data_IF_773308784085
#
_entry.id   IF_773308784085
#
_cell.length_a   1.000
_cell.length_b   1.000
_cell.length_c   1.000
_cell.angle_alpha   90.00
_cell.angle_beta   90.00
_cell.angle_gamma   90.00
#
_symmetry.space_group_name_H-M   'P 1'
#
loop_
_entity.id
_entity.type
_entity.pdbx_description
1 polymer ?
#
# COMPACT_ATOMS: atom_id res chain seq x y z
N UNK A 1 17.69 35.92 -10.71
CA UNK A 1 16.33 35.40 -11.06
C UNK A 1 15.48 36.43 -10.26
N UNK A 2 14.36 36.50 -11.40
CA UNK A 2 13.10 37.38 -10.66
C UNK A 2 12.00 36.50 -9.92
N UNK A 3 11.02 37.22 -9.39
CA UNK A 3 9.90 36.62 -8.25
C UNK A 3 9.34 36.01 -9.45
N UNK A 4 9.00 36.27 -10.90
CA UNK A 4 8.37 35.05 -11.81
C UNK A 4 8.70 33.66 -12.11
N UNK A 5 10.46 33.58 -11.31
CA UNK A 5 10.81 32.23 -11.53
C UNK A 5 10.35 31.30 -10.52
N UNK A 6 10.32 32.29 -9.15
CA UNK A 6 9.89 31.60 -7.84
C UNK A 6 8.24 30.98 -8.02
N UNK A 7 7.33 32.12 -8.76
CA UNK A 7 5.91 31.83 -9.01
C UNK A 7 5.80 30.62 -10.08
N UNK A 8 6.95 30.32 -11.07
CA UNK A 8 6.57 28.93 -12.11
C UNK A 8 7.21 28.06 -11.65
N UNK A 9 8.33 28.00 -10.62
CA UNK A 9 8.93 26.85 -9.79
C UNK A 9 7.49 26.39 -8.60
N UNK A 10 6.50 27.25 -8.15
CA UNK A 10 5.96 27.45 -7.08
C UNK A 10 4.56 26.56 -7.97
N UNK A 11 4.22 26.64 -9.06
CA UNK A 11 3.43 25.89 -9.76
C UNK A 11 3.67 25.11 -10.48
N UNK A 12 5.04 24.55 -10.90
CA UNK A 12 5.33 23.48 -10.94
C UNK A 12 5.20 22.43 -9.72
N UNK A 13 5.51 23.01 -8.71
CA UNK A 13 5.53 22.13 -7.80
C UNK A 13 4.69 22.09 -7.23
N UNK A 14 3.26 22.67 -7.36
CA UNK A 14 1.76 22.42 -7.61
C UNK A 14 1.04 21.35 -7.92
N UNK A 15 1.65 21.42 -9.24
CA UNK A 15 1.04 20.29 -10.44
C UNK A 15 1.44 18.86 -10.30
N UNK A 16 3.09 19.00 -10.02
CA UNK A 16 3.50 17.54 -9.18
C UNK A 16 3.05 16.96 -8.16
N UNK A 17 2.89 17.84 -7.15
CA UNK A 17 1.82 17.44 -5.53
C UNK A 17 0.20 16.87 -6.05
N UNK A 18 -0.17 17.55 -7.17
CA UNK A 18 -1.59 17.20 -7.76
C UNK A 18 -1.84 16.11 -8.39
N UNK A 19 -0.56 15.79 -9.02
CA UNK A 19 -0.40 14.27 -9.83
C UNK A 19 0.02 13.44 -8.97
N UNK A 20 0.76 13.56 -7.90
CA UNK A 20 0.66 12.57 -6.75
C UNK A 20 -0.48 12.31 -6.38
N UNK A 21 -1.33 12.98 -6.06
CA UNK A 21 -2.78 12.82 -5.22
C UNK A 21 -3.74 12.21 -5.62
N UNK A 22 -3.45 12.72 -7.40
CA UNK A 22 -4.52 12.21 -8.21
C UNK A 22 -4.16 10.61 -8.41
N UNK A 23 -2.88 10.03 -8.47
CA UNK A 23 -2.28 8.93 -8.69
C UNK A 23 -2.48 8.10 -7.45
N UNK A 24 -2.76 8.59 -6.46
CA UNK A 24 -2.59 7.78 -4.97
C UNK A 24 -4.18 7.62 -5.15
N UNK A 25 -5.02 8.39 -5.23
CA UNK A 25 -6.80 8.37 -5.18
C UNK A 25 -6.84 7.35 -5.95
N UNK A 26 -6.56 7.36 -7.22
CA UNK A 26 -6.72 6.48 -8.40
C UNK A 26 -6.22 4.78 -7.92
N UNK A 27 -5.21 4.59 -6.76
CA UNK A 27 -4.79 3.72 -6.74
C UNK A 27 -5.70 3.21 -5.34
N UNK A 28 -5.80 3.90 -4.31
CA UNK A 28 -7.26 3.76 -3.21
C UNK A 28 -8.35 3.50 -4.12
N UNK A 29 -8.88 4.04 -4.89
CA UNK A 29 -9.94 3.40 -5.84
C UNK A 29 -9.89 1.62 -6.25
N UNK A 30 -9.13 1.43 -6.53
CA UNK A 30 -8.66 0.41 -6.71
C UNK A 30 -9.21 -0.98 -6.07
N UNK A 31 -8.09 -0.52 -4.98
CA UNK A 31 -8.02 -1.57 -4.18
C UNK A 31 -9.86 -1.45 -2.80
N UNK A 32 -10.09 -0.34 -2.83
CA UNK A 32 -11.58 -0.10 -2.66
C UNK A 32 -12.30 -1.28 -3.25
N UNK A 33 -12.25 -1.37 -5.04
CA UNK A 33 -13.38 -1.96 -5.73
C UNK A 33 -13.02 -3.81 -5.14
N UNK A 34 -11.06 -3.76 -5.33
CA UNK A 34 -11.09 -4.84 -4.79
C UNK A 34 -11.41 -5.63 -3.38
N UNK A 35 -11.34 -4.71 -2.33
CA UNK A 35 -12.01 -4.79 -1.29
C UNK A 35 -13.83 -5.45 -1.19
N UNK A 36 -14.07 -4.25 -2.22
CA UNK A 36 -15.48 -4.85 -2.17
C UNK A 36 -15.87 -5.93 -3.13
N UNK A 37 -15.53 -6.01 -3.75
CA UNK A 37 -15.31 -7.61 -4.53
C UNK A 37 -14.95 -9.03 -3.85
N UNK A 38 -14.25 -9.03 -2.99
CA UNK A 38 -13.74 -9.97 -2.05
C UNK A 38 -14.64 -9.90 -1.02
N UNK A 39 -15.23 -8.91 -0.09
CA UNK A 39 -16.26 -9.08 0.67
C UNK A 39 -17.77 -9.25 0.04
N UNK A 40 -18.12 -9.04 -1.00
CA UNK A 40 -19.19 -9.76 -1.65
C UNK A 40 -19.13 -11.19 -2.07
N UNK A 41 -17.68 -11.71 -2.51
CA UNK A 41 -17.74 -12.98 -2.22
C UNK A 41 -17.77 -14.24 -1.23
N UNK A 42 -17.10 -13.41 -0.22
CA UNK A 42 -17.30 -13.97 0.95
C UNK A 42 -18.65 -13.78 1.67
N UNK A 43 -19.42 -13.16 1.90
CA UNK A 43 -20.78 -12.78 1.74
C UNK A 43 -21.25 -14.04 1.23
N UNK A 44 -21.24 -14.09 -0.22
CA UNK A 44 -21.99 -15.06 -0.96
C UNK A 44 -21.33 -16.47 -0.70
N UNK A 45 -19.96 -16.83 -0.15
CA UNK A 45 -19.49 -18.56 -0.26
C UNK A 45 -20.34 -18.57 1.48
N UNK A 46 -19.84 -17.36 2.28
CA UNK A 46 -20.63 -17.45 3.36
C UNK A 46 -22.53 -18.19 3.72
N UNK A 47 -23.00 -17.55 2.79
CA UNK A 47 -24.13 -17.71 2.69
C UNK A 47 -24.88 -19.21 1.73
N UNK A 48 -23.55 -19.50 0.90
CA UNK A 48 -23.88 -20.56 0.33
C UNK A 48 -23.22 -21.86 1.14
N UNK A 49 -22.39 -21.83 2.14
CA UNK A 49 -21.84 -22.75 3.03
C UNK A 49 -23.34 -23.14 3.84
N UNK A 50 -23.77 -22.15 4.39
CA UNK A 50 -25.62 -22.21 5.46
C UNK A 50 -26.27 -22.78 4.68
N UNK A 51 -26.73 -23.12 3.39
CA UNK A 51 -27.58 -23.27 2.69
C UNK A 51 -27.02 -25.36 1.94
N UNK A 52 -25.88 -25.56 2.14
CA UNK A 52 -25.75 -26.62 1.58
C UNK A 52 -26.33 -27.78 2.13
N UNK A 53 -26.55 -28.55 0.93
CA UNK A 53 -27.21 -29.79 1.07
C UNK A 53 -26.37 -31.16 1.73
N UNK A 54 -25.22 -31.04 1.51
CA UNK A 54 -24.05 -31.92 2.24
C UNK A 54 -23.05 -30.96 3.07
N UNK A 55 -21.78 -32.25 3.34
CA UNK A 55 -20.43 -31.97 3.97
C UNK A 55 -19.20 -31.38 2.96
N UNK A 56 -19.42 -31.91 1.66
CA UNK A 56 -18.94 -31.57 1.12
C UNK A 56 -18.65 -30.19 0.29
N UNK A 57 -20.39 -29.76 0.28
CA UNK A 57 -20.30 -28.78 -0.13
C UNK A 57 -20.08 -27.24 0.37
N UNK A 58 -20.76 -27.51 1.64
CA UNK A 58 -20.39 -26.98 2.94
C UNK A 58 -18.49 -26.44 3.12
N UNK A 59 -17.72 -27.66 3.22
CA UNK A 59 -16.49 -27.38 3.01
C UNK A 59 -16.06 -27.03 1.73
N UNK A 60 -16.70 -26.89 0.55
CA UNK A 60 -16.27 -26.06 -0.44
C UNK A 60 -15.90 -24.85 -0.24
N UNK A 61 -17.60 -24.48 0.15
CA UNK A 61 -18.08 -22.61 0.35
C UNK A 61 -16.92 -22.60 1.72
N UNK A 62 -16.72 -22.55 2.55
CA UNK A 62 -16.17 -22.95 3.51
C UNK A 62 -14.61 -22.12 2.93
N UNK A 63 -14.07 -23.26 2.23
CA UNK A 63 -12.53 -23.21 1.51
C UNK A 63 -12.64 -21.66 0.89
N UNK A 64 -13.59 -21.50 0.17
CA UNK A 64 -13.80 -20.44 -0.98
C UNK A 64 -13.97 -18.92 -0.14
N UNK A 65 -14.56 -19.16 0.87
CA UNK A 65 -14.42 -18.00 1.65
C UNK A 65 -13.63 -17.84 2.64
N UNK A 66 -12.70 -18.42 3.39
CA UNK A 66 -11.28 -18.17 3.64
C UNK A 66 -10.52 -17.75 2.22
N UNK A 67 -10.33 -18.13 0.75
CA UNK A 67 -9.56 -17.52 0.00
C UNK A 67 -10.08 -16.05 -0.03
N UNK A 68 -11.45 -15.58 -0.05
CA UNK A 68 -11.97 -13.79 -0.19
C UNK A 68 -11.03 -13.94 1.14
N UNK A 69 -11.26 -14.02 2.75
CA UNK A 69 -10.38 -13.36 3.38
C UNK A 69 -9.00 -13.29 3.55
N UNK A 70 -8.29 -14.38 2.95
CA UNK A 70 -6.76 -14.32 2.20
C UNK A 70 -6.84 -12.86 1.46
N UNK A 71 -7.72 -12.52 0.47
CA UNK A 71 -7.39 -11.54 -0.27
C UNK A 71 -7.29 -10.62 0.60
N UNK A 72 -7.74 -10.17 1.50
CA UNK A 72 -7.72 -8.99 2.09
C UNK A 72 -5.66 -8.62 2.84
N UNK A 73 -5.35 -9.58 3.39
CA UNK A 73 -3.93 -9.88 3.28
C UNK A 73 -3.11 -9.13 2.24
N UNK A 74 -3.61 -9.61 1.24
CA UNK A 74 -3.17 -9.81 -0.09
C UNK A 74 -3.12 -7.63 -0.82
N UNK A 75 -3.91 -7.07 -0.21
CA UNK A 75 -4.60 -5.43 0.01
C UNK A 75 -3.55 -4.88 0.67
N UNK A 76 -3.32 -5.36 1.66
CA UNK A 76 -2.61 -4.60 3.34
C UNK A 76 -1.29 -3.71 2.62
N UNK A 77 -0.73 -4.35 1.97
CA UNK A 77 0.74 -3.86 1.12
C UNK A 77 0.25 -2.50 0.19
N UNK A 78 -0.66 -2.75 -0.39
CA UNK A 78 -1.09 -1.95 -1.08
C UNK A 78 -1.27 -0.43 -0.97
N UNK A 79 -2.48 -0.62 0.16
CA UNK A 79 -2.61 0.35 1.32
C UNK A 79 -1.33 0.94 1.86
N UNK A 80 -0.16 0.09 2.52
CA UNK A 80 0.87 1.25 3.18
C UNK A 80 1.49 1.65 2.28
N UNK A 81 1.77 1.40 0.87
CA UNK A 81 2.45 2.07 -0.41
C UNK A 81 1.65 2.81 -0.73
N UNK A 82 0.21 3.42 -0.29
CA UNK A 82 -0.59 4.46 -0.87
C UNK A 82 -0.29 5.51 0.46
N UNK A 83 -0.19 5.03 1.39
CA UNK A 83 -0.09 5.51 2.47
C UNK A 83 1.71 6.10 2.94
N UNK A 84 2.56 5.78 2.29
CA UNK A 84 3.88 5.84 2.21
C UNK A 84 4.18 7.19 1.45
N UNK A 85 3.54 6.78 0.17
CA UNK A 85 3.47 7.89 -1.13
C UNK A 85 2.94 9.05 -0.12
N UNK A 86 1.84 9.15 0.37
CA UNK A 86 1.17 10.76 0.75
C UNK A 86 2.43 10.77 1.77
N UNK A 87 2.84 10.23 3.05
CA UNK A 87 3.85 10.86 3.63
C UNK A 87 5.23 11.40 3.04
N UNK A 88 5.60 11.03 2.32
CA UNK A 88 6.80 11.53 1.45
C UNK A 88 6.20 12.34 0.59
N UNK A 89 4.99 12.56 -0.04
CA UNK A 89 4.19 14.33 -0.52
C UNK A 89 4.13 15.47 0.75
N UNK A 90 4.08 14.79 1.93
CA UNK A 90 3.67 15.78 2.73
C UNK A 90 5.33 16.31 3.44
N UNK A 91 6.10 15.75 3.39
CA UNK A 91 7.37 15.84 3.85
C UNK A 91 7.92 16.70 2.57
N UNK A 92 7.98 16.04 1.26
CA UNK A 92 8.37 17.24 0.51
C UNK A 92 7.81 19.06 0.81
N UNK A 93 6.53 18.57 0.70
CA UNK A 93 5.92 19.90 0.84
C UNK A 93 6.73 20.94 1.83
N UNK A 94 6.46 20.01 2.93
CA UNK A 94 7.12 20.74 4.61
C UNK A 94 7.84 21.49 4.33
N UNK A 95 9.08 20.36 4.11
CA UNK A 95 10.57 21.32 3.32
C UNK A 95 10.52 22.22 1.97
N UNK A 96 9.41 22.46 1.56
CA UNK A 96 9.30 23.70 0.77
C UNK A 96 8.93 24.62 1.82
N UNK A 97 7.94 24.47 2.62
CA UNK A 97 7.27 25.43 3.60
C UNK A 97 8.37 26.09 4.87
N UNK A 98 8.44 25.13 4.77
CA UNK A 98 9.68 25.08 6.28
C UNK A 98 11.32 26.16 6.09
N UNK A 99 11.37 27.40 6.18
CA UNK A 99 12.41 27.87 6.39
C UNK A 99 13.74 27.47 7.43
N UNK A 100 14.78 26.78 6.56
CA UNK A 100 16.04 26.50 7.45
C UNK A 100 16.31 27.10 8.15
N UNK A 101 17.14 27.02 9.41
CA UNK A 101 18.02 27.98 10.49
C UNK A 101 18.96 28.64 9.49
N UNK A 102 19.13 29.82 9.71
CA UNK A 102 20.32 30.51 9.00
C UNK A 102 19.52 31.18 7.61
N UNK A 103 18.66 30.82 6.74
CA UNK A 103 17.69 31.75 6.04
C UNK A 103 16.70 32.64 6.60
N UNK A 104 16.81 32.84 7.62
CA UNK A 104 16.42 34.57 8.38
C UNK A 104 17.21 35.09 9.17
N UNK A 105 18.64 34.81 9.53
CA UNK A 105 19.43 35.50 9.89
C UNK A 105 20.31 36.43 9.64
N UNK A 106 20.59 37.07 8.24
CA UNK A 106 21.27 37.46 7.65
C UNK A 106 20.95 39.18 7.12
N UNK A 107 21.42 39.67 8.21
CA UNK A 107 21.20 41.23 8.71
C UNK A 107 21.49 42.19 7.31
N UNK A 108 20.53 42.71 7.03
CA UNK A 108 21.26 43.85 5.93
C UNK A 108 19.79 44.34 4.70
N UNK A 109 19.64 45.24 3.98
CA UNK A 109 18.22 45.88 3.71
C UNK A 109 18.13 45.67 1.96
N UNK A 110 19.08 45.23 1.49
CA UNK A 110 18.96 44.74 -0.19
C UNK A 110 19.56 43.09 -0.87
N UNK A 111 20.30 42.56 0.55
CA UNK A 111 21.07 41.28 0.07
C UNK A 111 20.04 40.17 0.90
N UNK A 112 19.24 40.49 1.68
CA UNK A 112 18.37 39.62 2.42
C UNK A 112 17.32 38.76 1.72
N UNK A 113 16.63 39.58 0.65
CA UNK A 113 15.17 38.87 0.01
C UNK A 113 15.87 38.37 -1.52
N UNK A 114 17.00 38.45 -2.18
CA UNK A 114 17.96 37.55 -2.53
C UNK A 114 18.04 36.81 -2.72
N UNK A 115 18.99 36.47 -0.94
CA UNK A 115 18.87 35.05 -1.05
C UNK A 115 18.00 34.06 -0.33
N UNK A 116 17.13 34.94 0.73
CA UNK A 116 15.90 33.85 0.98
C UNK A 116 15.19 33.76 -0.36
N UNK A 117 15.03 34.50 -1.32
CA UNK A 117 14.12 34.10 -2.96
C UNK A 117 15.33 32.76 -3.44
N UNK A 118 16.62 33.27 -3.46
CA UNK A 118 17.73 31.84 -4.14
C UNK A 118 17.39 30.35 -3.40
N UNK A 119 16.95 30.59 -1.75
CA UNK A 119 16.62 29.35 -1.32
C UNK A 119 15.81 28.55 -1.12
N UNK A 120 14.58 29.49 -1.67
CA UNK A 120 13.27 29.00 -1.90
C UNK A 120 13.15 28.76 -3.20
N UNK A 121 14.14 29.45 -3.97
CA UNK A 121 13.98 28.26 -6.10
C UNK A 121 14.71 27.09 -5.86
N UNK A 122 15.64 27.28 -4.76
CA UNK A 122 15.97 25.78 -4.73
C UNK A 122 15.38 24.70 -4.01
N UNK A 123 14.68 25.34 -3.28
CA UNK A 123 13.83 24.09 -1.96
C UNK A 123 12.40 23.50 -3.23
N UNK A 124 11.90 24.64 -4.32
CA UNK A 124 11.03 24.18 -5.24
C UNK A 124 11.76 23.43 -6.52
N UNK A 125 12.75 23.76 -6.73
CA UNK A 125 13.49 22.80 -7.77
C UNK A 125 13.39 21.51 -7.11
N UNK A 126 14.61 21.46 -5.90
CA UNK A 126 14.68 19.84 -5.30
C UNK A 126 13.17 19.04 -5.12
N UNK A 127 11.99 19.91 -5.00
CA UNK A 127 10.93 19.44 -4.25
C UNK A 127 10.56 19.06 -5.97
N UNK A 128 9.95 19.54 -6.76
CA UNK A 128 9.60 19.40 -7.97
C UNK A 128 10.61 18.02 -8.70
N UNK A 129 12.16 18.24 -8.60
CA UNK A 129 12.85 16.64 -8.40
C UNK A 129 12.22 15.31 -7.77
N UNK A 130 12.06 15.71 -6.65
CA UNK A 130 11.62 15.05 -5.59
C UNK A 130 10.50 14.03 -6.04
N UNK A 131 9.10 15.12 -6.52
CA UNK A 131 7.85 14.49 -6.92
C UNK A 131 8.39 13.21 -7.94
N UNK A 132 8.75 14.89 -8.95
CA UNK A 132 8.81 13.59 -10.17
C UNK A 132 9.89 12.53 -10.29
N UNK A 133 10.55 11.94 -9.08
CA UNK A 133 11.07 10.62 -9.01
C UNK A 133 10.04 9.75 -8.41
N UNK A 134 9.55 10.45 -7.61
CA UNK A 134 8.57 9.52 -6.86
C UNK A 134 7.38 8.97 -7.99
N UNK A 135 7.04 9.84 -9.24
CA UNK A 135 6.55 9.11 -9.89
C UNK A 135 7.07 8.01 -10.75
N UNK A 136 8.52 8.02 -10.71
CA UNK A 136 9.57 7.69 -11.78
C UNK A 136 9.42 5.73 -11.07
N UNK A 137 9.61 6.42 -10.41
CA UNK A 137 9.53 4.97 -8.65
C UNK A 137 8.61 3.89 -8.31
N UNK A 138 7.40 4.11 -9.11
CA UNK A 138 6.48 3.32 -9.00
C UNK A 138 6.91 1.55 -9.44
N UNK A 139 7.68 1.13 -8.94
CA UNK A 139 8.52 0.03 -9.13
C UNK A 139 8.39 -0.93 -8.69
N UNK A 140 7.51 -1.98 -9.26
CA UNK A 140 7.36 -3.35 -8.99
C UNK A 140 6.98 -3.61 -7.56
N UNK A 141 5.83 -3.86 -7.47
CA UNK A 141 4.93 -4.94 -6.27
C UNK A 141 5.58 -6.28 -6.68
N UNK A 142 6.41 -6.57 -6.05
CA UNK A 142 7.01 -8.05 -5.75
C UNK A 142 5.92 -8.67 -5.98
N UNK A 143 5.56 -8.92 -7.03
CA UNK A 143 4.94 -10.33 -7.34
C UNK A 143 5.41 -11.13 -6.08
N UNK A 144 5.18 -11.45 -5.09
CA UNK A 144 5.44 -12.73 -3.88
C UNK A 144 4.97 -14.52 -5.10
N UNK A 145 6.10 -14.77 -5.56
CA UNK A 145 5.49 -15.55 -6.81
C UNK A 145 5.10 -16.69 -5.56
N UNK A 146 3.88 -17.12 -5.87
CA UNK A 146 2.94 -18.13 -5.37
C UNK A 146 4.18 -19.12 -5.24
N UNK A 147 4.78 -19.24 -3.51
CA UNK A 147 5.40 -20.87 -3.49
C UNK A 147 4.24 -21.63 -3.87
N UNK A 148 3.82 -22.44 -4.69
CA UNK A 148 2.85 -23.55 -5.31
C UNK A 148 4.57 -24.91 -4.01
N UNK A 149 4.30 -24.46 -2.97
CA UNK A 149 4.79 -25.58 -2.20
C UNK A 149 4.18 -26.81 -2.48
N UNK A 150 4.76 -27.71 -3.25
CA UNK A 150 4.53 -28.98 -3.62
C UNK A 150 4.73 -29.52 -3.45
N UNK A 151 4.59 -29.83 -1.96
CA UNK A 151 5.01 -30.41 -0.02
C UNK A 151 4.07 -31.54 0.13
N UNK A 152 4.08 -32.72 -0.25
CA UNK A 152 3.43 -33.98 0.41
C UNK A 152 3.76 -33.81 1.72
N UNK A 153 3.48 -33.59 2.49
CA UNK A 153 2.98 -33.48 4.25
C UNK A 153 1.57 -33.09 4.81
N UNK A 154 0.97 -33.66 4.20
CA UNK A 154 -0.43 -33.98 5.23
C UNK A 154 -1.44 -35.19 5.03
N UNK A 155 -1.17 -35.75 3.61
CA UNK A 155 -1.86 -37.35 3.63
C UNK A 155 -1.53 -38.02 4.94
N UNK A 156 -0.09 -38.18 4.92
CA UNK A 156 0.54 -38.92 5.93
C UNK A 156 0.53 -38.81 7.78
N UNK A 157 -0.34 -37.51 7.85
CA UNK A 157 -0.44 -37.28 9.31
C UNK A 157 -2.32 -38.10 9.59
N UNK A 158 -3.16 -37.62 8.68
CA UNK A 158 -4.26 -38.28 8.81
C UNK A 158 -4.01 -39.85 8.89
N UNK A 159 -3.52 -40.62 7.98
CA UNK A 159 -3.57 -42.05 7.65
C UNK A 159 -3.06 -42.75 9.11
N UNK A 160 -1.92 -41.80 9.87
CA UNK A 160 -1.20 -42.37 10.96
C UNK A 160 -2.43 -42.40 12.05
N UNK A 161 -3.26 -41.95 12.23
CA UNK A 161 -4.36 -41.80 13.06
C UNK A 161 -5.24 -42.59 12.88
N UNK A 162 -5.68 -43.02 11.95
CA UNK A 162 -6.52 -44.43 11.61
C UNK A 162 -6.03 -45.18 11.82
N UNK A 163 -4.74 -46.09 12.27
CA UNK A 163 -4.39 -47.19 12.28
C UNK A 163 -3.68 -47.63 13.73
N UNK A 164 -4.02 -46.61 14.88
CA UNK A 164 -3.76 -46.57 16.04
C UNK A 164 -5.20 -46.93 16.79
N UNK A 165 -6.03 -47.38 16.18
CA UNK A 165 -7.69 -47.69 16.49
C UNK A 165 -7.82 -49.09 16.61
N UNK A 166 -7.41 -49.96 17.82
CA UNK A 166 -7.88 -51.14 18.32
C UNK A 166 -6.70 -52.16 19.38
N UNK A 167 -7.30 -52.12 20.57
CA UNK A 167 -8.64 -52.74 20.97
C UNK A 167 -8.26 -52.81 22.10
N UNK A 168 -9.38 -52.80 23.16
CA UNK A 168 -9.77 -52.49 24.82
C UNK A 168 -8.98 -54.14 25.09
N UNK A 169 -7.77 -54.20 26.18
CA UNK A 169 -7.49 -55.40 26.71
C UNK A 169 -8.82 -55.74 27.90
N UNK A 170 -9.95 -56.91 27.29
CA UNK A 170 -10.42 -57.49 28.49
C UNK A 170 -9.81 -58.22 29.25
N UNK A 171 -9.44 -57.82 30.88
CA UNK A 171 -8.49 -58.90 31.98
C UNK A 171 -9.48 -59.24 32.83
N UNK A 172 -9.53 -60.70 32.87
CA UNK A 172 -9.56 -61.65 33.34
C UNK A 172 -9.19 -61.31 34.76
#
# INVERSE_FOLDING_TARGET
MGDGDIEALARCCVEATLRHIEGSSDALGRVSALLDDAMTSLRRSLSAATGAEDHAECRRDLEAAMVALQSEDALAPLLDSARERILQTIDVLRFVVTPRRGETDASGPGGRDRLACEAMAARLRLAVIALDAGIARSGRVRQTRAIVDDSPSMRQVIRGALASGGRPESRT
#
